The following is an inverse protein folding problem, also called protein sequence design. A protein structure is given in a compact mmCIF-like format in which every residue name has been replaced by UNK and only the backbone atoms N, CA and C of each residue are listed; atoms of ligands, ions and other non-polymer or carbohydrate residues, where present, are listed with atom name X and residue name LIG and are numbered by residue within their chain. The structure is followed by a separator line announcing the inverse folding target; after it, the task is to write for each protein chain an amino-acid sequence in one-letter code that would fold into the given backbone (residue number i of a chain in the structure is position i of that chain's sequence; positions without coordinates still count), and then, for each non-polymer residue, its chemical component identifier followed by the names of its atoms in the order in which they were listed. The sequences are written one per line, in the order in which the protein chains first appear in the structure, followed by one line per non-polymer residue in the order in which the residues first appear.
data_IF_497707513032
#
_entry.id   IF_497707513032
#
_cell.length_a   1.000
_cell.length_b   1.000
_cell.length_c   1.000
_cell.angle_alpha   90.00
_cell.angle_beta   90.00
_cell.angle_gamma   90.00
#
_symmetry.space_group_name_H-M   'P 1'
#
loop_
_entity.id
_entity.type
_entity.pdbx_description
1 polymer ?
#
# COMPACT_ATOMS: atom_id res chain seq x y z
N UNK A 1 -16.93 -8.66 -23.79
CA UNK A 1 -16.75 -7.83 -22.64
C UNK A 1 -15.36 -6.91 -22.27
N UNK A 2 -15.15 -5.98 -21.69
CA UNK A 2 -13.63 -5.48 -21.87
C UNK A 2 -13.21 -5.84 -20.85
N UNK A 3 -12.10 -6.16 -20.21
CA UNK A 3 -11.10 -6.65 -18.68
C UNK A 3 -11.56 -5.63 -18.33
N UNK A 4 -11.80 -6.01 -17.15
CA UNK A 4 -11.91 -5.24 -15.57
C UNK A 4 -10.60 -5.08 -15.06
N UNK A 5 -9.90 -4.01 -14.83
CA UNK A 5 -8.62 -4.51 -14.42
C UNK A 5 -8.77 -4.02 -13.22
N UNK A 6 -8.57 -5.01 -11.94
CA UNK A 6 -8.34 -5.39 -10.85
C UNK A 6 -6.90 -4.28 -9.81
N UNK A 7 -6.81 -4.42 -8.83
CA UNK A 7 -5.71 -3.73 -7.95
C UNK A 7 -5.72 -4.57 -6.46
N UNK A 8 -4.77 -5.65 -6.96
CA UNK A 8 -3.92 -6.79 -5.91
C UNK A 8 -2.73 -6.32 -5.59
N UNK A 9 -3.20 -6.00 -4.22
CA UNK A 9 -1.84 -5.58 -3.29
C UNK A 9 -1.39 -6.92 -2.22
N UNK A 10 -0.40 -7.49 -2.12
CA UNK A 10 0.36 -8.19 -1.58
C UNK A 10 0.30 -7.86 -0.12
N UNK A 11 0.60 -8.66 1.32
CA UNK A 11 0.90 -8.57 2.30
C UNK A 11 2.00 -7.95 2.66
N UNK A 12 3.21 -7.57 1.70
CA UNK A 12 4.55 -7.29 2.10
C UNK A 12 4.87 -6.19 1.46
N UNK A 13 4.21 -5.66 -0.16
CA UNK A 13 4.01 -4.27 -0.09
C UNK A 13 4.30 -3.32 0.55
N UNK A 14 5.27 -2.17 0.08
CA UNK A 14 5.01 -0.85 0.49
C UNK A 14 3.61 0.38 0.52
N UNK A 15 2.71 -0.02 1.50
CA UNK A 15 1.16 0.28 1.08
C UNK A 15 1.73 2.08 0.63
N UNK A 16 2.73 2.92 0.91
CA UNK A 16 2.63 3.94 0.62
C UNK A 16 2.72 4.31 -0.73
N UNK A 17 3.44 3.18 -1.46
CA UNK A 17 3.91 2.81 -3.04
C UNK A 17 2.66 2.37 -3.92
N UNK A 18 1.20 2.02 -3.47
CA UNK A 18 0.48 1.36 -4.17
C UNK A 18 -0.14 1.93 -5.22
N UNK A 19 -0.62 1.59 -6.60
CA UNK A 19 -0.95 2.45 -7.30
C UNK A 19 -1.40 3.85 -7.17
N UNK A 20 -0.86 4.68 -7.98
CA UNK A 20 -1.37 5.77 -7.86
C UNK A 20 -2.85 6.24 -7.78
N UNK A 21 -3.72 5.89 -8.55
CA UNK A 21 -4.67 5.60 -8.66
C UNK A 21 -6.20 5.35 -7.43
N UNK A 22 -5.25 4.97 -6.41
CA UNK A 22 -6.06 4.74 -5.63
C UNK A 22 -5.98 5.68 -4.55
N UNK A 23 -7.01 6.71 -3.33
CA UNK A 23 -6.87 7.15 -2.74
C UNK A 23 -7.28 6.87 -1.59
N UNK A 24 -6.40 7.67 -0.97
CA UNK A 24 -6.43 7.32 0.83
C UNK A 24 -5.27 8.12 1.36
N UNK A 25 -5.01 7.93 3.14
CA UNK A 25 -3.97 8.86 3.61
C UNK A 25 -2.37 8.18 3.20
N UNK A 26 -1.81 8.74 2.45
CA UNK A 26 -0.61 8.36 1.84
C UNK A 26 0.18 8.32 3.00
N UNK A 27 0.49 9.62 3.61
CA UNK A 27 1.17 9.86 4.57
C UNK A 27 1.37 9.10 5.93
N UNK A 28 0.12 8.48 5.97
CA UNK A 28 -0.58 7.73 7.29
C UNK A 28 0.05 6.03 6.96
N UNK A 29 0.20 5.42 5.27
CA UNK A 29 0.86 4.46 5.11
C UNK A 29 2.20 4.72 4.82
N UNK A 30 2.84 5.83 5.02
CA UNK A 30 4.36 5.28 5.03
C UNK A 30 5.18 4.67 6.09
N UNK A 31 6.11 3.37 5.64
CA UNK A 31 7.07 2.85 6.29
C UNK A 31 5.39 1.50 6.93
N UNK A 32 4.86 1.39 5.96
CA UNK A 32 3.32 0.48 6.64
C UNK A 32 3.25 -0.62 5.30
N UNK A 33 2.51 -2.18 5.69
CA UNK A 33 2.11 -2.68 5.15
C UNK A 33 1.03 -3.65 5.55
N UNK A 34 0.24 -4.43 4.85
CA UNK A 34 -1.22 -4.98 4.60
C UNK A 34 -1.05 -5.79 6.75
N UNK A 35 -1.90 -5.64 7.58
CA UNK A 35 -1.88 -6.18 8.55
C UNK A 35 -2.84 -7.29 7.81
N UNK A 36 -1.69 -8.70 7.25
CA UNK A 36 -2.90 -9.73 6.86
C UNK A 36 -1.64 -11.01 6.66
N UNK A 37 -2.35 -11.77 6.65
CA UNK A 37 -1.41 -13.11 6.71
C UNK A 37 -0.36 -13.18 5.90
N UNK A 38 1.17 -13.34 5.78
CA UNK A 38 1.87 -13.64 5.02
C UNK A 38 1.57 -14.30 3.66
N UNK A 39 2.16 -13.91 2.22
CA UNK A 39 1.29 -14.31 0.93
C UNK A 39 0.08 -14.51 0.75
N UNK A 40 -0.54 -13.57 1.63
CA UNK A 40 -1.96 -13.29 0.92
C UNK A 40 -2.35 -11.85 0.61
N UNK A 41 -2.98 -11.31 0.11
CA UNK A 41 -3.48 -10.19 -0.37
C UNK A 41 -4.92 -9.92 -0.34
N UNK A 42 -5.02 -8.28 -0.60
CA UNK A 42 -6.67 -7.60 -0.57
C UNK A 42 -6.23 -7.00 -1.94
N UNK A 43 -7.96 -7.37 -2.54
CA UNK A 43 -8.16 -6.79 -4.08
C UNK A 43 -9.12 -6.04 -4.10
N UNK A 44 -9.32 -5.08 -4.82
CA UNK A 44 -10.05 -3.72 -5.23
C UNK A 44 -10.75 -4.41 -6.45
N UNK A 45 -11.57 -4.23 -6.64
CA UNK A 45 -12.22 -3.91 -7.85
C UNK A 45 -12.25 -2.54 -8.44
N UNK A 46 -12.71 -1.94 -9.49
CA UNK A 46 -12.70 -0.38 -9.91
C UNK A 46 -14.01 0.29 -9.71
N UNK A 47 -13.71 0.97 -8.26
CA UNK A 47 -14.68 1.91 -7.79
C UNK A 47 -14.86 1.13 -6.44
N UNK A 48 -14.47 0.31 -6.07
CA UNK A 48 -14.58 -0.08 -4.77
C UNK A 48 -14.00 -0.10 -3.52
N UNK A 49 -14.27 0.69 -2.40
CA UNK A 49 -13.49 1.00 -1.42
C UNK A 49 -13.65 -0.25 -0.47
N UNK A 50 -12.59 0.09 0.06
CA UNK A 50 -12.29 -1.23 1.53
C UNK A 50 -11.56 -0.34 2.66
N UNK A 51 -11.97 -0.32 3.92
CA UNK A 51 -11.29 0.02 5.21
C UNK A 51 -10.36 -1.44 5.58
N UNK A 52 -8.49 -1.22 5.50
CA UNK A 52 -7.65 -1.91 5.73
C UNK A 52 -6.82 -1.77 6.89
N UNK A 53 -6.50 -2.67 7.84
CA UNK A 53 -5.20 -1.90 8.81
C UNK A 53 -3.97 -2.10 7.97
N UNK A 54 -3.19 -1.45 8.76
CA UNK A 54 -1.73 -1.53 8.05
C UNK A 54 -0.73 -1.29 9.62
N UNK A 55 -0.16 -2.36 9.11
CA UNK A 55 1.19 -2.50 10.58
C UNK A 55 2.78 -1.84 9.72
N UNK A 56 3.35 -1.44 10.68
CA UNK A 56 4.80 -0.56 10.83
C UNK A 56 5.48 -2.26 10.20
N UNK A 57 6.82 -1.88 9.11
CA UNK A 57 7.43 -2.62 8.76
C UNK A 57 8.33 -2.97 10.26
N UNK A 58 8.76 -3.92 10.52
CA UNK A 58 9.71 -3.94 12.34
C UNK A 58 11.48 -3.92 11.11
N UNK A 59 12.46 -4.56 12.16
CA UNK A 59 13.45 -4.81 11.45
C UNK A 59 14.02 -3.49 11.28
N UNK A 60 15.10 -3.03 10.34
CA UNK A 60 15.74 -1.54 10.27
C UNK A 60 15.00 -0.60 9.42
N UNK A 61 13.56 -1.47 9.49
CA UNK A 61 12.55 -0.23 8.24
C UNK A 61 13.63 0.41 6.89
N UNK A 62 14.40 -0.04 6.69
CA UNK A 62 14.60 0.26 5.17
C UNK A 62 14.10 -0.25 3.61
N UNK A 63 13.02 -0.01 3.44
CA UNK A 63 12.45 0.01 2.27
C UNK A 63 12.85 0.00 0.76
N UNK A 64 13.63 -0.88 -0.04
CA UNK A 64 14.25 -0.37 -1.26
C UNK A 64 13.63 -1.18 -2.15
N UNK A 65 13.91 -0.54 -3.57
CA UNK A 65 12.78 -0.93 -4.74
C UNK A 65 11.33 -0.24 -5.03
N UNK A 66 10.35 -1.04 -5.34
CA UNK A 66 9.34 -1.14 -5.52
C UNK A 66 8.47 0.11 -6.48
N UNK A 67 8.18 1.71 -6.10
CA UNK A 67 8.28 2.35 -7.40
C UNK A 67 9.02 3.67 -6.99
N UNK A 68 9.40 3.84 -5.67
CA UNK A 68 10.65 3.99 -5.32
C UNK A 68 9.79 5.95 -5.26
N UNK A 69 8.61 5.80 -4.46
CA UNK A 69 8.00 6.92 -4.27
C UNK A 69 8.65 8.13 -3.26
N UNK A 70 8.99 9.16 -3.10
CA UNK A 70 10.15 10.04 -2.37
C UNK A 70 9.42 9.45 -0.89
N UNK A 71 9.92 9.94 0.16
CA UNK A 71 8.98 9.93 1.55
C UNK A 71 8.92 11.22 1.58
N UNK A 72 7.79 11.23 2.84
CA UNK A 72 6.78 12.25 3.18
C UNK A 72 7.56 13.38 3.34
N UNK A 73 7.25 14.44 2.60
CA UNK A 73 8.19 15.92 3.25
C UNK A 73 8.40 16.07 4.82
N UNK A 74 9.07 16.61 5.19
CA UNK A 74 9.62 17.02 6.47
C UNK A 74 8.05 17.84 7.28
N UNK A 75 7.69 17.45 8.33
CA UNK A 75 6.45 17.54 9.07
C UNK A 75 5.27 17.15 8.31
N UNK A 76 4.71 15.88 7.56
CA UNK A 76 3.84 15.80 7.38
C UNK A 76 3.28 14.22 7.85
N UNK A 77 4.52 13.94 8.26
CA UNK A 77 4.21 12.74 8.99
C UNK A 77 3.56 12.66 10.56
#
# INVERSE_FOLDING_TARGET
ALPIYVVNISSHYHFYEVNPRMEFDRTAAYGRRLDIQAGRSVIWEPGETKSVDLVPYAGSQIIEGFQLVPPPSAGEV
#
